data_IF_287350996418
#
_entry.id   IF_287350996418
#
_cell.length_a   1.000
_cell.length_b   1.000
_cell.length_c   1.000
_cell.angle_alpha   90.00
_cell.angle_beta   90.00
_cell.angle_gamma   90.00
#
_symmetry.space_group_name_H-M   'P 1'
#
loop_
_entity.id
_entity.type
_entity.pdbx_description
1 polymer ?
#
# COMPACT_ATOMS: atom_id res chain seq x y z
N UNK A 1 -36.89 5.94 -13.42
CA UNK A 1 -35.75 5.12 -14.12
C UNK A 1 -34.85 5.65 -14.28
N UNK A 2 -33.62 5.84 -13.53
CA UNK A 2 -32.25 6.12 -14.80
C UNK A 2 -31.97 5.26 -15.39
N UNK A 3 -31.03 6.18 -16.71
CA UNK A 3 -30.79 4.71 -17.60
C UNK A 3 -29.45 4.21 -17.58
N UNK A 4 -29.19 3.16 -17.35
CA UNK A 4 -27.87 2.38 -17.39
C UNK A 4 -26.84 2.78 -18.27
N UNK A 5 -25.72 3.06 -17.27
CA UNK A 5 -24.05 3.40 -17.81
C UNK A 5 -23.52 2.10 -18.29
N UNK A 6 -23.16 2.27 -19.46
CA UNK A 6 -22.36 0.80 -20.09
C UNK A 6 -21.38 0.53 -18.73
N UNK A 7 -20.67 -0.55 -18.46
CA UNK A 7 -19.77 -0.61 -17.15
C UNK A 7 -20.23 -0.75 -15.79
N UNK A 8 -21.68 -0.13 -15.53
CA UNK A 8 -22.04 -0.03 -14.32
C UNK A 8 -22.09 -1.31 -13.37
N UNK A 9 -22.31 -2.84 -14.29
CA UNK A 9 -22.45 -3.93 -13.73
C UNK A 9 -20.39 -4.59 -13.64
N UNK A 10 -20.00 -3.70 -13.70
CA UNK A 10 -18.36 -4.40 -13.11
C UNK A 10 -18.82 -3.93 -12.24
N UNK A 11 -18.39 -5.23 -10.78
CA UNK A 11 -18.38 -4.71 -9.45
C UNK A 11 -16.80 -4.34 -9.32
N UNK A 12 -16.91 -3.75 -8.25
CA UNK A 12 -15.57 -3.08 -7.68
C UNK A 12 -15.52 -4.66 -6.61
N UNK A 13 -14.93 -5.25 -7.59
CA UNK A 13 -14.62 -6.60 -5.88
C UNK A 13 -13.54 -5.83 -5.08
N UNK A 14 -13.40 -5.93 -3.57
CA UNK A 14 -12.52 -5.89 -3.28
C UNK A 14 -10.80 -6.72 -3.97
N UNK A 15 -10.14 -5.87 -3.38
CA UNK A 15 -8.73 -5.87 -4.08
C UNK A 15 -7.96 -7.40 -3.50
N UNK A 16 -8.66 -8.39 -2.53
CA UNK A 16 -8.86 -9.67 -2.48
C UNK A 16 -9.20 -10.52 -3.31
N UNK A 17 -9.88 -10.13 -4.48
CA UNK A 17 -10.36 -11.12 -5.16
C UNK A 17 -9.62 -10.49 -6.40
N UNK A 18 -8.38 -11.83 -7.33
CA UNK A 18 -7.83 -11.43 -8.44
C UNK A 18 -8.31 -11.06 -9.37
N UNK A 19 -7.74 -10.58 -10.06
CA UNK A 19 -8.32 -9.70 -12.10
C UNK A 19 -8.72 -11.55 -12.67
N UNK A 20 -9.96 -11.91 -12.56
CA UNK A 20 -10.16 -13.13 -13.38
C UNK A 20 -11.06 -14.10 -12.63
N UNK A 21 -11.58 -13.29 -11.04
CA UNK A 21 -12.32 -14.31 -10.69
C UNK A 21 -11.96 -15.74 -10.08
N UNK A 22 -10.73 -15.98 -9.93
CA UNK A 22 -10.04 -17.12 -9.10
C UNK A 22 -9.91 -16.49 -7.43
N UNK A 23 -10.54 -16.87 -6.66
CA UNK A 23 -10.21 -16.78 -5.39
C UNK A 23 -8.87 -17.29 -5.10
N UNK A 24 -8.46 -16.66 -3.81
CA UNK A 24 -6.82 -17.72 -3.26
C UNK A 24 -7.15 -18.63 -3.52
N UNK A 25 -5.69 -19.33 -3.58
CA UNK A 25 -5.96 -20.66 -3.18
C UNK A 25 -6.49 -21.10 -1.76
N UNK A 26 -6.24 -20.08 -0.94
CA UNK A 26 -6.65 -20.40 0.76
C UNK A 26 -7.67 -20.31 1.21
N UNK A 27 -9.38 -19.87 0.42
CA UNK A 27 -10.52 -19.81 0.63
C UNK A 27 -11.17 -20.69 0.77
N UNK A 28 -10.82 -21.99 1.82
CA UNK A 28 -11.60 -22.67 1.58
C UNK A 28 -12.42 -22.77 3.60
N UNK A 29 -13.35 -21.77 3.48
CA UNK A 29 -14.00 -21.75 4.66
C UNK A 29 -14.44 -22.67 5.49
N UNK A 30 -13.85 -23.10 6.61
CA UNK A 30 -14.12 -23.94 7.52
C UNK A 30 -15.17 -23.38 8.53
N UNK A 31 -16.35 -22.93 8.58
CA UNK A 31 -17.41 -22.32 9.79
C UNK A 31 -17.06 -23.49 11.03
N UNK A 32 -16.25 -23.13 12.35
CA UNK A 32 -16.72 -23.93 13.54
C UNK A 32 -17.14 -22.96 14.66
N UNK A 33 -18.58 -23.24 14.69
CA UNK A 33 -19.13 -22.83 15.58
C UNK A 33 -18.42 -23.36 17.62
N UNK A 34 -18.28 -22.36 18.61
CA UNK A 34 -18.44 -22.68 19.47
C UNK A 34 -17.68 -23.92 20.46
N UNK A 35 -16.41 -23.58 21.21
CA UNK A 35 -16.53 -24.01 22.83
C UNK A 35 -15.76 -23.25 23.54
N UNK A 36 -16.10 -23.10 24.67
CA UNK A 36 -15.13 -22.31 25.60
C UNK A 36 -14.31 -23.59 26.05
N UNK A 37 -13.18 -23.28 26.23
CA UNK A 37 -12.94 -24.61 27.69
C UNK A 37 -11.71 -23.73 27.83
N UNK A 38 -11.43 -23.63 29.07
CA UNK A 38 -9.80 -23.22 29.94
C UNK A 38 -8.56 -23.28 29.07
N UNK A 39 -7.97 -21.94 28.45
CA UNK A 39 -7.13 -22.18 27.48
C UNK A 39 -5.95 -22.12 28.42
N UNK A 40 -5.21 -23.22 28.41
CA UNK A 40 -3.84 -23.15 29.35
C UNK A 40 -2.59 -22.27 28.77
N UNK A 41 -2.61 -21.64 29.83
CA UNK A 41 -1.21 -20.34 29.03
C UNK A 41 -0.22 -20.52 27.65
N UNK A 42 -0.70 -19.55 26.90
CA UNK A 42 -0.61 -20.21 25.57
C UNK A 42 1.31 -19.60 25.79
N UNK A 43 1.89 -20.50 24.96
CA UNK A 43 3.39 -20.48 24.97
C UNK A 43 3.52 -18.95 24.30
N UNK A 44 4.36 -18.24 24.73
CA UNK A 44 4.83 -16.68 24.02
C UNK A 44 4.95 -17.07 22.77
N UNK A 45 4.24 -16.63 21.93
CA UNK A 45 3.72 -16.51 20.20
C UNK A 45 5.14 -15.67 19.78
N UNK A 46 5.90 -15.77 18.41
CA UNK A 46 7.04 -15.37 17.28
C UNK A 46 6.18 -14.07 17.31
N UNK A 47 6.45 -12.83 17.67
CA UNK A 47 5.95 -11.51 16.74
C UNK A 47 7.02 -11.01 16.34
N UNK A 48 6.27 -10.47 15.11
CA UNK A 48 7.30 -9.36 14.37
C UNK A 48 5.93 -8.32 14.04
N UNK A 49 6.61 -7.51 13.94
CA UNK A 49 6.04 -5.98 13.77
C UNK A 49 7.16 -5.60 12.28
N UNK A 50 6.03 -4.99 11.64
CA UNK A 50 6.28 -4.65 10.16
C UNK A 50 6.83 -3.43 10.35
N UNK A 51 6.99 -2.46 11.21
CA UNK A 51 8.00 -1.51 11.39
C UNK A 51 9.31 -1.51 12.02
N UNK A 52 9.53 -2.55 12.24
CA UNK A 52 11.36 -2.75 12.80
C UNK A 52 11.83 -3.19 11.30
N UNK A 53 11.10 -3.80 10.16
CA UNK A 53 11.70 -4.14 8.45
C UNK A 53 11.82 -2.98 8.19
N UNK A 54 11.67 -1.40 7.93
CA UNK A 54 11.46 -0.63 7.09
C UNK A 54 13.18 -0.23 6.69
N UNK A 55 14.32 -0.34 7.46
CA UNK A 55 15.38 -0.32 6.84
C UNK A 55 15.54 1.10 6.33
N UNK A 56 16.34 1.04 5.46
CA UNK A 56 16.49 2.61 4.37
C UNK A 56 15.21 2.41 2.97
N UNK A 57 14.37 1.68 2.98
CA UNK A 57 13.45 1.60 2.19
C UNK A 57 12.61 3.24 1.89
N UNK A 58 12.47 3.76 2.89
CA UNK A 58 12.23 4.93 2.93
C UNK A 58 12.75 6.43 2.93
N UNK A 59 13.83 6.23 2.57
CA UNK A 59 14.96 6.89 1.53
C UNK A 59 14.56 7.14 -0.10
N UNK A 60 15.00 5.49 0.26
CA UNK A 60 14.97 5.17 -1.53
C UNK A 60 13.82 5.51 -2.26
N UNK A 61 12.80 5.33 -1.69
CA UNK A 61 11.26 5.80 -1.88
C UNK A 61 11.11 7.25 -1.88
N UNK A 62 11.72 7.59 -0.86
CA UNK A 62 11.89 9.12 -1.37
C UNK A 62 12.68 9.55 -2.45
N UNK A 63 13.68 9.18 -2.64
CA UNK A 63 14.42 9.77 -3.82
C UNK A 63 13.88 8.94 -5.38
N UNK A 64 12.93 7.96 -5.22
CA UNK A 64 11.98 7.56 -6.85
C UNK A 64 11.18 8.97 -7.00
N UNK A 65 10.79 9.35 -5.84
CA UNK A 65 9.24 10.61 -5.71
C UNK A 65 9.80 11.47 -6.24
N UNK A 66 11.20 12.37 -5.72
CA UNK A 66 11.75 13.21 -6.19
C UNK A 66 12.10 13.58 -7.84
N UNK A 67 12.69 12.48 -8.04
CA UNK A 67 13.07 12.39 -9.54
C UNK A 67 12.08 12.41 -10.25
N UNK A 68 10.89 11.67 -9.71
CA UNK A 68 9.75 11.63 -10.99
C UNK A 68 9.19 13.16 -10.54
N UNK A 69 8.80 13.69 -9.90
CA UNK A 69 8.73 15.43 -9.38
C UNK A 69 9.18 16.20 -10.16
N UNK A 70 10.85 15.74 -10.38
CA UNK A 70 11.43 16.76 -11.05
C UNK A 70 11.84 16.31 -12.78
N UNK A 71 10.80 14.81 -13.08
CA UNK A 71 11.21 14.70 -14.61
C UNK A 71 9.47 15.67 -14.80
N UNK A 72 8.37 15.33 -14.25
CA UNK A 72 7.04 16.05 -14.97
C UNK A 72 7.44 17.23 -14.61
N UNK A 73 8.31 18.37 -13.29
CA UNK A 73 8.32 19.69 -13.99
C UNK A 73 9.02 20.34 -15.21
N UNK A 74 10.20 19.51 -15.22
CA UNK A 74 10.72 20.02 -16.86
C UNK A 74 9.77 19.38 -17.55
N UNK A 75 9.03 18.65 -17.67
CA UNK A 75 8.11 18.41 -18.86
C UNK A 75 6.61 19.51 -19.17
N UNK A 76 6.23 20.10 -18.01
CA UNK A 76 5.43 20.52 -17.96
C UNK A 76 5.87 21.34 -18.59
N UNK A 77 6.53 22.10 -17.57
CA UNK A 77 7.35 23.68 -17.89
C UNK A 77 7.67 23.63 -19.72
N UNK A 78 8.21 22.63 -20.10
CA UNK A 78 8.21 23.02 -21.09
C UNK A 78 7.24 22.94 -21.97
N UNK A 79 5.91 22.26 -21.97
CA UNK A 79 5.05 22.36 -22.48
C UNK A 79 4.25 23.54 -22.38
N UNK A 80 4.00 24.63 -21.05
CA UNK A 80 3.41 25.59 -20.78
C UNK A 80 4.43 26.16 -21.58
N UNK A 81 5.77 26.93 -21.88
CA UNK A 81 6.09 27.13 -22.51
C UNK A 81 6.06 27.58 -23.99
N UNK A 82 5.94 26.62 -24.59
CA UNK A 82 5.20 26.07 -26.42
C UNK A 82 3.53 26.58 -26.35
N UNK A 83 3.34 26.68 -25.36
CA UNK A 83 1.12 27.12 -25.41
C UNK A 83 0.57 25.78 -25.97
N UNK A 84 1.59 24.56 -25.51
CA UNK A 84 0.63 23.30 -26.15
C UNK A 84 -0.64 23.09 -25.41
N UNK A 85 -1.69 22.67 -26.21
CA UNK A 85 -3.22 21.86 -25.47
C UNK A 85 -2.96 20.81 -24.98
N UNK A 86 -1.88 20.15 -24.40
CA UNK A 86 -1.66 19.01 -23.45
C UNK A 86 -0.28 19.02 -22.83
N UNK A 87 -0.52 19.87 -22.06
CA UNK A 87 0.84 20.48 -20.70
C UNK A 87 0.92 19.15 -19.83
N UNK A 88 -0.48 18.15 -19.41
CA UNK A 88 -0.35 16.89 -18.74
C UNK A 88 -0.40 15.61 -19.61
N UNK A 89 0.55 14.93 -19.31
CA UNK A 89 0.03 13.65 -20.20
C UNK A 89 -0.08 12.10 -18.89
N UNK A 90 -1.63 12.25 -18.60
CA UNK A 90 -2.13 11.50 -17.06
C UNK A 90 -1.31 9.78 -17.81
N UNK A 91 -1.22 9.31 -19.22
CA UNK A 91 -1.02 7.92 -18.95
C UNK A 91 0.26 7.73 -19.11
N UNK A 92 1.35 8.19 -19.52
CA UNK A 92 2.69 8.68 -19.41
C UNK A 92 2.77 8.75 -18.47
N UNK A 93 2.51 9.38 -17.35
CA UNK A 93 3.20 10.14 -15.74
C UNK A 93 2.33 8.34 -14.76
N UNK A 94 1.17 8.33 -15.16
CA UNK A 94 0.79 6.92 -14.25
C UNK A 94 1.64 5.61 -14.69
N UNK A 95 2.51 5.14 -15.84
CA UNK A 95 2.81 4.10 -16.09
C UNK A 95 4.38 4.25 -15.66
N UNK A 96 4.87 5.78 -15.81
CA UNK A 96 6.31 5.56 -15.77
C UNK A 96 6.75 6.00 -14.08
N UNK A 97 5.77 6.28 -13.42
CA UNK A 97 5.52 6.25 -11.90
C UNK A 97 5.53 4.73 -11.32
N UNK A 98 4.55 3.98 -11.89
CA UNK A 98 3.74 2.83 -11.36
C UNK A 98 5.47 1.82 -11.47
N UNK A 99 5.87 1.72 -12.89
CA UNK A 99 7.29 0.78 -13.05
C UNK A 99 8.18 1.53 -11.85
N UNK A 100 8.40 2.00 -11.87
CA UNK A 100 9.59 2.89 -10.25
C UNK A 100 9.18 2.31 -9.47
N UNK A 101 7.51 2.57 -8.83
CA UNK A 101 7.18 1.87 -7.36
C UNK A 101 7.31 0.41 -7.71
N UNK A 102 6.68 -0.28 -8.58
CA UNK A 102 6.54 -1.72 -8.84
C UNK A 102 8.12 -2.33 -8.93
N UNK A 103 9.25 -1.94 -9.23
CA UNK A 103 10.33 -1.86 -9.29
C UNK A 103 11.14 -2.33 -7.54
N UNK A 104 10.85 -1.02 -6.86
CA UNK A 104 10.80 -0.60 -5.24
C UNK A 104 9.94 -1.85 -4.77
N UNK A 105 8.72 -2.10 -4.77
CA UNK A 105 7.92 -2.59 -3.69
C UNK A 105 8.38 -4.20 -3.85
N UNK A 106 8.94 -4.52 -5.21
CA UNK A 106 8.82 -5.69 -5.41
C UNK A 106 10.32 -6.39 -4.39
N UNK A 107 11.65 -5.08 -4.62
CA UNK A 107 12.48 -5.73 -4.05
C UNK A 107 12.48 -5.20 -2.60
N UNK A 108 11.53 -4.77 -2.31
CA UNK A 108 11.85 -3.75 -0.36
C UNK A 108 10.70 -5.13 0.08
N UNK A 109 9.61 -5.54 -0.48
CA UNK A 109 8.69 -6.74 -0.18
C UNK A 109 9.37 -8.43 -0.16
N UNK A 110 10.27 -8.35 -1.31
CA UNK A 110 11.07 -9.74 -0.82
C UNK A 110 12.13 -9.48 0.25
N UNK A 111 12.86 -8.06 0.49
CA UNK A 111 13.50 -8.03 1.61
C UNK A 111 12.98 -8.56 2.97
N UNK A 112 11.74 -7.53 2.87
CA UNK A 112 11.22 -7.68 3.98
C UNK A 112 10.31 -9.04 4.80
N UNK A 113 9.86 -9.48 3.40
CA UNK A 113 9.24 -10.81 3.67
C UNK A 113 9.91 -11.77 4.00
N UNK A 114 11.41 -12.05 3.79
CA UNK A 114 12.09 -12.74 3.77
C UNK A 114 13.07 -12.73 5.19
N UNK A 115 12.67 -11.37 5.82
CA UNK A 115 13.05 -11.26 7.15
C UNK A 115 12.15 -11.20 8.06
N UNK A 116 10.98 -10.70 7.59
CA UNK A 116 9.39 -11.24 8.29
C UNK A 116 9.75 -13.27 8.50
N UNK A 117 9.15 -13.49 7.91
CA UNK A 117 9.57 -15.15 7.71
C UNK A 117 10.60 -15.72 8.39
N UNK A 118 11.96 -15.22 8.73
CA UNK A 118 13.29 -15.82 9.59
C UNK A 118 12.96 -15.11 10.88
N UNK A 119 12.02 -14.24 11.38
CA UNK A 119 11.58 -13.63 12.33
C UNK A 119 10.96 -14.34 13.07
N UNK A 120 9.81 -14.88 12.21
CA UNK A 120 8.41 -15.94 12.77
C UNK A 120 9.21 -17.23 12.99
N UNK A 121 10.61 -17.64 12.28
CA UNK A 121 11.18 -18.73 13.16
C UNK A 121 10.72 -19.86 11.58
N UNK A 122 10.94 -19.68 10.22
CA UNK A 122 10.71 -20.20 9.13
C UNK A 122 11.49 -19.81 8.40
N UNK A 123 11.87 -20.36 7.59
CA UNK A 123 13.45 -20.72 6.26
C UNK A 123 12.57 -20.17 5.31
N UNK A 124 13.38 -18.63 5.03
CA UNK A 124 13.08 -17.76 3.70
C UNK A 124 12.92 -18.20 2.38
N UNK A 125 14.36 -19.32 2.43
CA UNK A 125 14.67 -19.67 0.77
C UNK A 125 13.14 -20.77 0.91
N UNK A 126 12.38 -21.53 1.62
CA UNK A 126 11.47 -22.84 1.28
C UNK A 126 9.60 -21.82 1.68
N UNK A 127 9.70 -20.93 2.32
CA UNK A 127 8.24 -20.62 2.47
C UNK A 127 8.11 -19.03 2.23
N UNK A 128 9.45 -18.87 1.52
CA UNK A 128 9.08 -17.17 1.22
C UNK A 128 8.95 -17.34 -0.54
N UNK A 129 7.56 -16.82 -1.17
CA UNK A 129 7.66 -17.16 -2.74
C UNK A 129 7.40 -15.63 -3.16
N UNK A 130 8.35 -14.85 -3.53
CA UNK A 130 7.98 -13.21 -3.70
C UNK A 130 6.54 -13.35 -5.47
N UNK A 131 7.31 -14.57 -6.56
CA UNK A 131 6.39 -14.12 -6.97
C UNK A 131 4.89 -14.61 -7.19
N UNK A 132 4.16 -15.33 -5.84
CA UNK A 132 2.65 -15.08 -5.57
C UNK A 132 2.34 -13.79 -5.13
N UNK A 133 3.05 -12.20 -4.82
CA UNK A 133 2.83 -11.47 -4.64
C UNK A 133 2.74 -10.45 -6.02
N UNK A 134 3.76 -10.76 -6.84
CA UNK A 134 3.46 -9.99 -7.84
C UNK A 134 2.20 -9.45 -8.64
N UNK A 135 0.89 -9.68 -8.57
CA UNK A 135 0.29 -9.14 -9.51
C UNK A 135 -0.95 -8.02 -8.16
N UNK A 136 -0.50 -8.72 -7.30
CA UNK A 136 -1.23 -7.39 -6.22
C UNK A 136 -0.03 -5.60 -6.03
N UNK A 137 1.53 -5.92 -5.80
CA UNK A 137 2.29 -4.96 -6.03
C UNK A 137 2.10 -4.56 -7.40
N UNK A 138 1.85 -5.05 -8.83
CA UNK A 138 1.10 -4.24 -10.03
C UNK A 138 0.57 -4.00 -9.85
N UNK A 139 -1.03 -3.83 -8.68
CA UNK A 139 -1.95 -3.13 -8.77
C UNK A 139 -1.86 -2.00 -7.83
N UNK A 140 -1.34 -2.39 -6.56
CA UNK A 140 -0.91 -1.52 -5.58
C UNK A 140 -0.27 -0.61 -6.48
N UNK A 141 0.48 -0.54 -7.09
CA UNK A 141 1.52 0.49 -7.33
C UNK A 141 0.81 1.63 -8.79
N UNK A 142 0.48 0.82 -8.99
CA UNK A 142 -0.52 1.84 -10.18
C UNK A 142 -1.55 2.17 -9.92
N UNK A 143 -2.21 1.77 -8.93
CA UNK A 143 -3.06 2.76 -7.86
C UNK A 143 -2.85 4.14 -6.71
N UNK A 144 -1.12 3.71 -6.96
CA UNK A 144 -0.48 4.49 -5.71
C UNK A 144 -0.29 5.98 -6.85
N UNK A 145 0.33 5.67 -8.54
CA UNK A 145 1.26 6.18 -9.14
C UNK A 145 -0.19 7.14 -9.38
N UNK A 146 -1.45 6.62 -10.02
CA UNK A 146 -2.60 7.70 -10.41
C UNK A 146 -2.82 8.14 -9.67
N UNK A 147 -3.09 8.22 -7.93
CA UNK A 147 -3.13 8.72 -7.20
C UNK A 147 -2.03 10.39 -7.21
N UNK A 148 -0.94 10.38 -6.92
CA UNK A 148 0.14 11.02 -6.72
C UNK A 148 -0.10 11.51 -7.73
N UNK A 149 -0.31 11.06 -9.31
CA UNK A 149 -0.43 12.14 -10.12
C UNK A 149 -1.79 12.85 -10.87
N UNK A 150 -2.72 12.38 -10.44
CA UNK A 150 -3.64 13.01 -10.19
C UNK A 150 -4.14 14.06 -9.08
N UNK A 151 -3.42 14.05 -8.19
CA UNK A 151 -2.89 15.03 -6.88
C UNK A 151 -2.23 16.14 -7.72
N UNK A 152 -1.04 15.74 -7.98
CA UNK A 152 -0.21 17.03 -8.58
C UNK A 152 -0.84 17.72 -9.72
N UNK A 153 -1.46 17.13 -10.61
CA UNK A 153 -2.20 17.57 -11.99
C UNK A 153 -3.74 18.60 -11.30
N UNK A 154 -4.37 18.02 -10.12
CA UNK A 154 -5.40 19.71 -9.82
C UNK A 154 -4.68 20.29 -8.94
N UNK A 155 -3.36 20.19 -8.24
CA UNK A 155 -2.61 20.95 -7.47
C UNK A 155 -2.15 22.06 -8.74
N UNK A 156 -1.44 21.91 -9.91
CA UNK A 156 -0.75 22.63 -10.98
C UNK A 156 -2.23 23.30 -11.61
N UNK A 157 -3.49 22.26 -11.98
CA UNK A 157 -4.56 23.38 -12.40
C UNK A 157 -4.62 24.54 -11.45
N UNK A 158 -4.98 24.23 -10.49
CA UNK A 158 -5.35 25.53 -9.40
C UNK A 158 -4.57 26.61 -9.53
N UNK A 159 -3.57 26.55 -9.13
CA UNK A 159 -2.46 27.27 -9.72
C UNK A 159 -2.31 28.46 -10.86
N UNK A 160 -2.19 27.61 -11.56
CA UNK A 160 -2.44 28.08 -13.28
C UNK A 160 -3.68 29.16 -13.08
N UNK A 161 -4.95 28.24 -12.37
CA UNK A 161 -6.36 29.55 -12.79
C UNK A 161 -6.10 30.61 -11.52
N UNK A 162 -4.96 30.39 -10.54
CA UNK A 162 -5.04 31.64 -9.80
C UNK A 162 -3.39 32.42 -10.20
N UNK A 163 -2.62 32.04 -10.32
CA UNK A 163 -1.98 32.55 -10.53
C UNK A 163 -0.29 32.51 -12.23
N UNK A 164 -0.94 31.36 -12.73
CA UNK A 164 -0.87 31.51 -14.34
C UNK A 164 0.71 30.35 -13.66
N UNK A 165 1.29 30.24 -14.73
CA UNK A 165 2.49 29.02 -15.32
C UNK A 165 3.56 29.64 -13.91
N UNK A 166 3.59 31.03 -13.85
CA UNK A 166 5.19 31.39 -12.45
C UNK A 166 4.66 30.68 -11.39
N UNK A 167 3.27 30.39 -10.80
CA UNK A 167 3.12 29.50 -9.65
C UNK A 167 3.72 27.91 -9.70
N UNK A 168 3.34 27.71 -11.06
CA UNK A 168 3.73 26.26 -11.56
C UNK A 168 5.21 24.98 -10.50
N UNK A 169 6.33 26.04 -10.66
CA UNK A 169 7.42 25.63 -10.03
C UNK A 169 7.14 25.26 -8.47
N UNK A 170 6.20 26.37 -7.73
CA UNK A 170 5.81 26.08 -6.39
C UNK A 170 5.18 24.49 -5.81
N UNK A 171 4.22 24.20 -7.02
CA UNK A 171 3.92 22.97 -6.75
C UNK A 171 4.83 21.77 -6.77
N UNK A 172 6.11 22.10 -7.58
CA UNK A 172 6.84 20.83 -7.26
C UNK A 172 7.82 20.56 -6.37
N UNK A 173 8.28 22.38 -6.15
CA UNK A 173 9.35 22.38 -4.87
C UNK A 173 8.57 21.61 -3.54
N UNK A 174 7.01 22.09 -3.35
CA UNK A 174 6.11 21.55 -3.05
C UNK A 174 6.31 19.87 -2.57
N UNK A 175 5.89 19.18 -3.47
CA UNK A 175 6.31 17.70 -4.15
C UNK A 175 7.73 17.30 -3.46
N UNK A 176 8.60 18.07 -3.71
CA UNK A 176 9.94 17.43 -3.63
C UNK A 176 10.66 17.54 -2.06
N UNK A 177 10.29 18.41 -1.66
CA UNK A 177 10.58 19.38 -0.15
C UNK A 177 9.29 18.40 0.99
N UNK A 178 8.67 18.34 1.27
CA UNK A 178 6.95 17.76 1.65
C UNK A 178 6.44 16.49 1.35
N UNK A 179 5.69 16.24 -0.09
CA UNK A 179 5.14 15.22 -0.65
C UNK A 179 5.87 14.08 -0.26
N UNK A 180 7.18 13.84 -1.27
CA UNK A 180 7.64 12.83 -1.35
C UNK A 180 8.58 11.90 -0.39
N UNK A 181 8.55 12.84 1.00
CA UNK A 181 8.81 12.10 2.21
C UNK A 181 7.77 11.46 3.01
N UNK A 182 6.78 11.99 2.72
CA UNK A 182 5.29 11.55 3.00
C UNK A 182 4.91 10.56 2.50
N UNK A 183 5.44 10.69 1.35
CA UNK A 183 4.58 9.26 0.33
C UNK A 183 5.26 8.28 0.43
N UNK A 184 6.32 8.20 0.74
CA UNK A 184 7.54 7.26 1.06
C UNK A 184 7.72 6.25 2.21
N UNK A 185 7.19 7.14 3.06
CA UNK A 185 7.22 6.63 4.81
C UNK A 185 5.79 5.63 4.35
N UNK A 186 4.83 6.60 4.07
CA UNK A 186 3.00 5.76 3.48
C UNK A 186 3.27 4.70 2.72
N UNK A 187 4.31 4.94 1.81
CA UNK A 187 4.69 3.86 0.70
C UNK A 187 5.40 2.72 1.89
N UNK A 188 6.13 2.99 2.05
CA UNK A 188 6.52 1.80 2.76
C UNK A 188 6.31 0.97 3.91
N UNK A 189 5.78 2.02 4.72
CA UNK A 189 4.81 1.78 6.12
C UNK A 189 3.87 0.08 5.38
N UNK A 190 3.39 0.64 4.26
CA UNK A 190 2.13 -0.07 3.59
C UNK A 190 2.92 -1.58 2.84
N UNK A 191 4.07 -1.77 2.25
CA UNK A 191 4.63 -2.55 1.91
C UNK A 191 4.98 -3.70 3.09
N UNK A 192 5.61 -2.78 4.32
CA UNK A 192 6.68 -3.57 5.35
C UNK A 192 5.14 -4.10 5.94
N UNK A 193 4.03 -3.78 5.94
CA UNK A 193 2.85 -4.32 6.52
C UNK A 193 2.36 -5.67 5.73
N UNK A 194 1.92 -5.42 4.40
CA UNK A 194 1.78 -6.52 3.56
C UNK A 194 2.53 -7.36 3.58
N UNK A 195 3.76 -7.48 3.68
CA UNK A 195 4.84 -8.24 3.26
C UNK A 195 5.30 -8.80 4.98
N UNK A 196 4.69 -8.53 6.06
CA UNK A 196 4.95 -9.30 7.33
C UNK A 196 3.67 -10.25 7.09
N UNK A 197 2.53 -9.64 6.72
CA UNK A 197 0.81 -10.46 6.82
C UNK A 197 1.43 -11.62 5.42
N UNK A 198 2.19 -11.06 4.50
CA UNK A 198 1.93 -12.59 3.41
C UNK A 198 3.15 -13.28 4.29
N UNK A 199 4.27 -13.49 4.32
CA UNK A 199 5.14 -14.16 4.80
C UNK A 199 4.47 -14.77 6.04
N UNK A 200 3.64 -14.66 7.06
CA UNK A 200 2.95 -15.37 7.80
C UNK A 200 1.96 -16.20 7.11
N UNK A 201 1.76 -15.51 6.29
CA UNK A 201 0.33 -16.56 5.27
C UNK A 201 0.81 -17.42 4.37
N UNK A 202 2.04 -17.65 4.13
CA UNK A 202 2.71 -18.45 3.06
C UNK A 202 3.87 -19.43 3.99
N UNK A 203 4.20 -18.96 5.00
CA UNK A 203 4.69 -19.65 6.04
C UNK A 203 4.06 -20.69 7.21
N UNK A 204 3.09 -20.29 7.82
CA UNK A 204 2.02 -20.51 8.51
C UNK A 204 0.75 -21.08 8.30
N UNK A 205 0.36 -21.34 6.61
CA UNK A 205 -1.51 -20.97 6.45
C UNK A 205 -2.09 -21.92 7.50
N UNK A 206 -3.08 -20.57 7.64
CA UNK A 206 -4.17 -21.02 8.70
C UNK A 206 -3.62 -20.99 10.07
N UNK A 207 -2.28 -20.06 10.07
CA UNK A 207 -1.80 -20.07 11.64
C UNK A 207 -1.61 -18.92 12.07
N UNK A 208 -1.70 -18.31 12.90
CA UNK A 208 -1.13 -16.84 13.37
C UNK A 208 -2.42 -15.62 13.32
N UNK A 209 -2.06 -14.76 13.76
CA UNK A 209 -3.17 -13.42 14.29
C UNK A 209 -1.99 -12.23 13.79
N UNK A 210 -2.93 -11.42 13.50
CA UNK A 210 -2.57 -9.69 12.99
C UNK A 210 -3.52 -9.23 13.76
N UNK A 211 -2.54 -8.20 14.50
CA UNK A 211 -2.73 -6.56 15.01
C UNK A 211 -2.93 -5.52 14.30
N UNK A 212 -3.91 -4.39 14.48
CA UNK A 212 -3.79 -3.02 13.84
C UNK A 212 -2.55 -2.21 14.50
N UNK A 213 -1.86 -1.62 14.36
CA UNK A 213 -1.20 -0.54 15.38
C UNK A 213 -1.30 0.77 14.99
N UNK A 214 -1.62 1.58 15.42
CA UNK A 214 -1.67 3.10 14.59
C UNK A 214 -0.89 3.63 14.81
N UNK A 215 0.03 4.31 13.95
CA UNK A 215 0.93 5.14 13.78
C UNK A 215 0.90 6.65 14.65
N UNK A 216 1.76 7.86 14.17
CA UNK A 216 1.56 9.19 14.70
C UNK A 216 0.20 10.11 14.05
N UNK A 217 -0.58 10.26 15.31
CA UNK A 217 -1.25 11.52 14.73
C UNK A 217 -2.37 10.75 13.33
N UNK A 218 -3.01 9.46 13.91
CA UNK A 218 -4.32 8.22 12.92
C UNK A 218 -5.51 9.46 13.09
N UNK A 219 -5.90 9.14 11.70
CA UNK A 219 -7.51 9.19 11.70
C UNK A 219 -8.05 9.03 12.52
N UNK A 220 -9.37 9.25 12.91
CA UNK A 220 -10.41 8.82 14.02
C UNK A 220 -10.84 7.01 13.44
N UNK A 221 -10.85 7.03 12.21
CA UNK A 221 -10.69 5.56 11.29
C UNK A 221 -9.86 4.77 11.69
N UNK A 222 -8.80 5.09 12.03
CA UNK A 222 -7.46 4.38 12.06
C UNK A 222 -7.47 4.08 13.26
N UNK A 223 -7.57 4.99 14.40
CA UNK A 223 -7.85 5.09 16.01
C UNK A 223 -8.62 3.81 16.32
N UNK A 224 -9.90 3.87 16.05
CA UNK A 224 -10.96 2.88 16.00
C UNK A 224 -10.19 1.28 16.51
N UNK A 225 -9.21 1.31 14.99
CA UNK A 225 -9.20 -0.40 14.89
C UNK A 225 -7.69 -0.41 15.36
N UNK A 226 -7.40 0.58 16.36
CA UNK A 226 -5.45 0.56 17.53
C UNK A 226 -6.00 -0.89 18.25
N UNK A 227 -4.94 -2.17 18.56
CA UNK A 227 -5.35 -3.20 18.97
C UNK A 227 -6.15 -4.24 18.21
N UNK A 228 -6.92 -3.75 17.58
CA UNK A 228 -7.61 -4.70 16.52
C UNK A 228 -6.63 -5.91 16.02
N UNK A 229 -7.24 -7.28 16.75
CA UNK A 229 -6.51 -8.25 16.61
C UNK A 229 -7.53 -9.31 15.66
N UNK A 230 -7.46 -10.24 14.75
CA UNK A 230 -7.65 -10.97 13.84
C UNK A 230 -7.28 -12.23 13.44
N UNK A 231 -7.10 -13.09 12.80
CA UNK A 231 -6.53 -13.62 11.96
C UNK A 231 -6.04 -13.46 10.88
N UNK A 232 -4.86 -13.93 10.70
CA UNK A 232 -3.90 -13.28 9.84
C UNK A 232 -4.25 -13.78 8.07
N UNK A 233 -5.27 -14.47 7.54
CA UNK A 233 -6.16 -14.31 6.71
C UNK A 233 -7.28 -13.64 6.53
N UNK A 234 -7.87 -13.23 7.75
CA UNK A 234 -9.34 -12.40 7.94
C UNK A 234 -8.93 -11.06 7.79
N UNK A 235 -10.12 -9.76 7.23
CA UNK A 235 -9.57 -8.69 7.10
C UNK A 235 -9.98 -8.11 8.45
N UNK A 236 -9.55 -6.83 8.76
CA UNK A 236 -10.07 -6.43 9.89
C UNK A 236 -11.43 -5.76 9.93
N UNK A 237 -11.76 -5.40 10.89
CA UNK A 237 -13.60 -5.06 11.33
C UNK A 237 -14.29 -3.65 10.11
N UNK A 238 -13.29 -3.32 9.39
CA UNK A 238 -13.12 -2.18 8.68
C UNK A 238 -13.14 -2.57 7.16
N UNK A 239 -13.00 -4.01 6.53
CA UNK A 239 -12.68 -4.49 5.13
C UNK A 239 -11.21 -4.72 4.71
N UNK A 240 -10.23 -4.11 5.64
CA UNK A 240 -9.10 -3.69 5.23
C UNK A 240 -8.23 -5.09 5.54
N UNK A 241 -7.52 -5.63 4.66
CA UNK A 241 -6.33 -6.78 5.42
C UNK A 241 -4.92 -6.39 6.04
N UNK A 242 -4.94 -4.92 5.80
CA UNK A 242 -3.07 -4.26 6.30
C UNK A 242 -3.50 -2.91 6.43
N UNK A 243 -2.94 -2.16 6.99
CA UNK A 243 -2.40 -1.00 7.07
C UNK A 243 -1.96 -0.38 5.10
N UNK A 244 -2.78 0.46 5.11
CA UNK A 244 -2.34 0.98 4.02
C UNK A 244 -2.31 0.21 2.45
N UNK A 245 -3.51 -0.61 3.24
CA UNK A 245 -4.36 -1.63 1.91
C UNK A 245 -4.91 -0.68 0.76
N UNK A 246 -4.70 -0.77 -0.24
CA UNK A 246 -5.31 0.73 -1.22
C UNK A 246 -6.95 0.11 -1.13
N UNK A 247 -8.15 -0.50 -0.73
CA UNK A 247 -8.88 -0.51 -0.45
C UNK A 247 -9.05 0.70 0.44
N UNK A 248 -8.31 1.43 1.14
CA UNK A 248 -8.29 2.36 2.24
C UNK A 248 -9.13 3.82 1.12
N UNK A 249 -8.65 3.57 -0.26
CA UNK A 249 -8.68 4.93 -1.06
C UNK A 249 -7.40 5.80 -0.76
N UNK A 250 -7.30 6.72 -1.88
CA UNK A 250 -5.87 8.01 -1.34
C UNK A 250 -6.22 8.71 0.10
N UNK A 251 -7.73 8.95 0.34
CA UNK A 251 -7.47 9.92 1.18
C UNK A 251 -7.35 9.08 2.96
N UNK A 252 -7.61 7.93 2.92
CA UNK A 252 -7.28 7.42 4.05
C UNK A 252 -5.68 6.51 3.87
N UNK A 253 -5.22 6.57 2.74
CA UNK A 253 -3.85 5.96 2.62
C UNK A 253 -2.81 7.35 2.75
N UNK A 254 -3.00 8.18 2.31
CA UNK A 254 -2.13 9.60 2.25
C UNK A 254 -1.67 10.07 3.76
N UNK A 255 -0.15 9.69 3.89
CA UNK A 255 0.71 9.80 4.90
C UNK A 255 -0.03 9.03 6.42
N UNK A 256 -0.52 7.45 6.17
CA UNK A 256 -0.63 6.53 6.55
C UNK A 256 0.38 5.75 7.10
N UNK A 257 0.41 5.91 9.09
CA UNK A 257 2.10 5.50 9.00
C UNK A 257 1.42 4.41 10.01
N UNK A 258 -0.06 3.55 9.81
CA UNK A 258 -0.15 2.51 10.63
C UNK A 258 0.75 1.35 10.45
N UNK A 259 0.85 0.44 11.25
CA UNK A 259 1.57 -0.98 10.84
C UNK A 259 0.87 -2.10 11.57
N UNK A 260 1.12 -3.08 10.98
CA UNK A 260 0.90 -4.34 11.73
C UNK A 260 1.93 -5.24 12.15
N UNK A 261 1.29 -5.72 13.32
CA UNK A 261 1.85 -6.73 14.45
C UNK A 261 1.14 -7.97 13.91
N UNK A 262 2.19 -9.43 13.21
CA UNK A 262 1.89 -10.39 13.58
C UNK A 262 2.49 -11.68 14.18
N UNK A 263 1.99 -12.38 14.85
CA UNK A 263 1.68 -13.38 15.70
C UNK A 263 1.48 -14.66 15.79
N UNK A 264 2.71 -15.43 15.24
CA UNK A 264 2.06 -16.87 15.43
C UNK A 264 2.60 -18.23 16.56
N UNK A 265 1.57 -18.94 16.65
CA UNK A 265 1.90 -19.30 18.27
C UNK A 265 1.95 -21.00 17.58
N UNK A 266 3.56 -21.72 18.43
CA UNK A 266 3.69 -23.17 17.48
C UNK A 266 2.97 -24.18 18.45
#
# INVERSE_FOLDING_TARGET
TLPAIDGGDDLITPLNVLVGGQASPTDSGSQNEGQDTDAPKAAAGVQVKSADLEGDWPTRAEDALRRHYSRQERAVMSALGAKADGWWDQPRWDRELAEDLYRLASACVDEMGREACTRLGFNPDEDWDLPRTQAYLQAVTKARARWVNEATRRQIEAVLAEAGTEGVPTVFDRARSQRAAAGAAAFIAAMGSFATVEASKQAAPGQGTKTWITGRNPRPTHLAMNGETTPAWTDFSTGLSWPGDPAMGPDESAGCNCTVSVEITH
#
